data_IF_763254468196
#
_entry.id   IF_763254468196
#
_cell.length_a   1.000
_cell.length_b   1.000
_cell.length_c   1.000
_cell.angle_alpha   90.00
_cell.angle_beta   90.00
_cell.angle_gamma   90.00
#
_symmetry.space_group_name_H-M   'P 1'
#
loop_
_entity.id
_entity.type
_entity.pdbx_description
1 polymer ?
#
# COMPACT_ATOMS: atom_id res chain seq x y z
N UNK A 1 47.73 -9.62 77.65
CA UNK A 1 47.08 -8.70 78.33
C UNK A 1 46.27 -7.53 77.46
N UNK A 2 45.48 -8.21 76.37
CA UNK A 2 44.47 -7.51 75.05
C UNK A 2 43.09 -7.26 75.28
N UNK A 3 43.23 -6.03 75.47
CA UNK A 3 41.60 -5.57 75.60
C UNK A 3 40.95 -5.15 74.41
N UNK A 4 39.80 -5.52 74.16
CA UNK A 4 39.08 -5.56 73.22
C UNK A 4 38.37 -4.33 73.23
N UNK A 5 37.85 -3.34 72.20
CA UNK A 5 36.87 -2.67 71.70
C UNK A 5 36.08 -3.04 70.98
N UNK A 6 34.59 -2.98 71.53
CA UNK A 6 33.50 -2.80 70.75
C UNK A 6 33.22 -1.95 69.82
N UNK A 7 33.07 -2.11 69.19
CA UNK A 7 32.22 -0.51 68.16
C UNK A 7 30.80 -0.71 67.95
N UNK A 8 29.84 -0.33 68.46
CA UNK A 8 28.26 0.03 68.45
C UNK A 8 28.16 0.75 66.95
N UNK A 9 27.80 -0.18 65.98
CA UNK A 9 27.20 0.56 64.54
C UNK A 9 25.85 0.80 64.54
N UNK A 10 25.53 1.66 64.51
CA UNK A 10 23.57 2.26 64.82
C UNK A 10 23.64 2.85 63.12
N UNK A 11 22.62 1.51 62.58
CA UNK A 11 22.43 1.89 61.05
C UNK A 11 20.84 2.67 61.51
N UNK A 12 21.18 3.79 61.01
CA UNK A 12 19.72 4.74 60.57
C UNK A 12 19.34 4.04 59.13
N UNK A 13 18.25 3.83 58.86
CA UNK A 13 17.78 3.54 58.06
C UNK A 13 16.94 4.44 57.37
N UNK A 14 17.24 5.27 56.41
CA UNK A 14 16.54 6.13 55.79
C UNK A 14 15.83 5.52 54.55
N UNK A 15 14.19 5.26 54.78
CA UNK A 15 13.26 5.31 53.38
C UNK A 15 13.22 6.10 52.72
N UNK A 16 13.76 6.39 51.86
CA UNK A 16 13.36 6.90 50.62
C UNK A 16 11.78 6.46 49.76
N UNK A 17 10.63 7.32 50.20
CA UNK A 17 9.69 7.25 49.54
C UNK A 17 9.58 8.03 48.50
N UNK A 18 9.55 6.98 46.98
CA UNK A 18 9.51 7.31 45.74
C UNK A 18 8.42 7.54 45.27
N UNK A 19 7.98 8.97 45.26
CA UNK A 19 6.88 9.49 44.66
C UNK A 19 7.01 9.11 43.45
N UNK A 20 6.14 7.69 42.90
CA UNK A 20 5.55 7.93 41.12
C UNK A 20 5.00 8.84 40.86
N UNK A 21 5.50 10.46 40.32
CA UNK A 21 4.69 11.02 38.99
C UNK A 21 4.34 10.14 37.92
N UNK A 22 2.78 9.60 38.27
CA UNK A 22 2.36 9.27 36.53
C UNK A 22 1.99 10.64 35.96
N UNK A 23 3.00 10.50 34.93
CA UNK A 23 2.65 11.04 33.73
C UNK A 23 1.22 10.76 33.02
N UNK A 24 0.30 11.49 33.31
CA UNK A 24 -1.35 11.44 33.00
C UNK A 24 -0.64 12.21 31.59
N UNK A 25 -0.96 10.79 30.19
CA UNK A 25 -0.54 11.03 28.73
C UNK A 25 -1.84 12.37 28.25
N UNK A 26 -1.20 12.97 27.72
CA UNK A 26 -1.70 14.14 27.21
C UNK A 26 -3.32 13.39 25.73
N UNK A 27 -4.57 14.09 26.44
CA UNK A 27 -5.74 13.57 25.83
C UNK A 27 -5.39 13.76 24.11
N UNK A 28 -6.08 12.79 23.47
CA UNK A 28 -5.80 12.83 22.02
C UNK A 28 -6.76 13.69 21.24
N UNK A 29 -6.10 14.62 20.72
CA UNK A 29 -6.25 15.50 19.81
C UNK A 29 -7.17 15.08 18.72
N UNK A 30 -8.72 15.67 18.54
CA UNK A 30 -9.48 15.29 17.45
C UNK A 30 -8.90 15.59 16.05
N UNK A 31 -8.63 14.26 15.82
CA UNK A 31 -8.45 14.09 14.39
C UNK A 31 -7.60 12.93 14.17
N UNK A 32 -6.78 12.51 14.61
CA UNK A 32 -6.20 11.50 14.40
C UNK A 32 -6.18 10.04 14.75
N UNK A 33 -6.57 8.90 14.49
CA UNK A 33 -6.87 7.92 14.69
C UNK A 33 -5.62 7.11 15.17
N UNK A 34 -5.81 6.54 16.43
CA UNK A 34 -4.53 5.82 16.70
C UNK A 34 -3.81 5.13 15.96
N UNK A 35 -2.24 5.30 15.76
CA UNK A 35 -1.74 4.37 14.78
C UNK A 35 -1.32 2.92 16.04
N UNK A 36 -2.09 1.60 15.27
CA UNK A 36 -2.15 0.01 15.68
C UNK A 36 -0.61 -0.51 15.53
N UNK A 37 0.01 -0.21 16.73
CA UNK A 37 1.01 -0.91 16.64
C UNK A 37 1.21 -2.22 16.75
N UNK A 38 -0.08 -2.85 16.64
CA UNK A 38 -0.57 -4.45 16.83
C UNK A 38 -0.02 -5.31 16.05
N UNK A 39 0.89 -6.18 16.22
CA UNK A 39 0.69 -7.64 15.18
C UNK A 39 -0.59 -8.07 15.26
N UNK A 40 -0.73 -8.24 13.51
CA UNK A 40 -1.94 -8.13 12.97
C UNK A 40 -2.84 -9.81 13.71
N UNK A 41 -4.02 -9.88 14.29
CA UNK A 41 -4.45 -10.55 14.52
C UNK A 41 -5.17 -11.66 13.91
N UNK A 42 -5.59 -13.21 14.13
CA UNK A 42 -6.81 -13.59 13.56
C UNK A 42 -7.59 -13.18 12.64
N UNK A 43 -7.97 -12.54 13.77
CA UNK A 43 -9.25 -11.34 13.40
C UNK A 43 -9.16 -10.36 12.45
N UNK A 44 -8.25 -10.17 12.57
CA UNK A 44 -7.52 -8.57 11.89
C UNK A 44 -6.99 -9.48 10.39
N UNK A 45 -6.59 -10.14 10.64
CA UNK A 45 -6.04 -11.06 9.03
C UNK A 45 -7.32 -11.75 8.10
N UNK A 46 -8.36 -11.70 8.82
CA UNK A 46 -9.47 -12.31 7.82
C UNK A 46 -9.72 -11.45 7.43
N UNK A 47 -9.42 -11.87 5.47
CA UNK A 47 -9.66 -10.96 4.59
C UNK A 47 -11.18 -11.15 4.39
N UNK A 48 -11.59 -9.98 5.07
CA UNK A 48 -13.50 -9.63 4.91
C UNK A 48 -13.38 -8.53 3.76
N UNK A 49 -14.38 -7.64 3.57
CA UNK A 49 -13.98 -6.20 2.85
C UNK A 49 -14.39 -5.34 3.53
N UNK A 50 -14.57 -5.79 5.45
CA UNK A 50 -14.52 -4.89 6.63
C UNK A 50 -13.26 -4.46 6.86
N UNK A 51 -12.45 -5.40 6.68
CA UNK A 51 -10.85 -5.39 7.05
C UNK A 51 -10.22 -4.48 6.55
N UNK A 52 -10.52 -3.56 5.62
CA UNK A 52 -10.08 -2.08 5.26
C UNK A 52 -10.78 -1.16 6.38
N UNK A 53 -11.88 -1.36 6.01
CA UNK A 53 -12.79 -0.23 7.24
C UNK A 53 -12.32 -0.36 8.55
N UNK A 54 -11.93 -1.65 9.18
CA UNK A 54 -11.84 -2.13 10.02
C UNK A 54 -10.08 -1.51 10.64
N UNK A 55 -8.99 -1.42 9.64
CA UNK A 55 -7.57 -1.37 9.75
C UNK A 55 -7.08 0.16 9.19
N UNK A 56 -8.53 0.18 8.39
CA UNK A 56 -7.84 2.07 7.37
C UNK A 56 -6.90 1.81 7.02
N UNK A 57 -5.83 0.51 6.86
CA UNK A 57 -4.78 0.36 6.04
C UNK A 57 -3.52 0.43 6.99
N UNK A 58 -3.98 0.71 8.73
CA UNK A 58 -2.45 0.98 8.97
C UNK A 58 -2.46 0.05 10.33
N UNK A 59 -2.49 -1.11 9.63
CA UNK A 59 -2.30 -2.55 10.81
C UNK A 59 -0.91 -3.13 10.19
N UNK A 60 -0.10 -3.13 10.43
CA UNK A 60 1.10 -3.75 9.98
C UNK A 60 1.22 -5.19 9.86
N UNK A 61 1.57 -5.74 8.54
CA UNK A 61 1.57 -7.23 8.17
C UNK A 61 3.00 -7.46 8.57
N UNK A 62 3.86 -8.68 8.92
CA UNK A 62 4.88 -9.87 9.10
C UNK A 62 5.18 -9.52 7.53
N UNK A 63 6.25 -8.81 7.84
CA UNK A 63 7.74 -8.87 6.58
C UNK A 63 7.70 -10.26 6.36
N UNK A 64 7.44 -10.63 5.01
CA UNK A 64 8.37 -11.83 4.73
C UNK A 64 8.63 -12.18 3.00
N UNK A 65 9.60 -12.93 2.41
CA UNK A 65 10.17 -13.49 1.28
C UNK A 65 8.47 -14.02 0.77
N UNK A 66 8.35 -13.15 -0.40
CA UNK A 66 7.85 -13.94 -1.63
C UNK A 66 8.27 -14.78 -2.16
N UNK A 67 9.32 -14.14 -3.26
CA UNK A 67 10.15 -15.26 -3.96
C UNK A 67 11.45 -14.74 -4.06
N UNK A 68 12.13 -15.40 -4.58
CA UNK A 68 13.41 -14.97 -4.84
C UNK A 68 14.26 -13.76 -3.99
N UNK A 69 14.37 -12.44 -4.53
CA UNK A 69 14.57 -11.60 -3.86
C UNK A 69 13.73 -10.58 -4.23
N UNK A 70 12.31 -11.12 -3.98
CA UNK A 70 10.95 -10.08 -3.83
C UNK A 70 10.33 -10.46 -2.42
N UNK A 71 9.80 -9.05 -1.64
CA UNK A 71 9.40 -9.90 -0.41
C UNK A 71 8.50 -7.95 -0.31
N UNK A 72 7.13 -9.14 0.72
CA UNK A 72 6.59 -8.52 1.15
C UNK A 72 6.51 -6.99 2.75
N UNK A 73 6.61 -5.93 2.48
CA UNK A 73 6.84 -5.29 3.75
C UNK A 73 5.28 -3.86 3.86
N UNK A 74 4.46 -4.13 3.21
CA UNK A 74 3.37 -3.71 3.42
C UNK A 74 2.40 -3.49 4.81
N UNK A 75 1.21 -3.42 4.75
CA UNK A 75 0.44 -3.65 6.16
C UNK A 75 -0.67 -4.56 5.58
N UNK A 76 -1.89 -5.09 6.35
CA UNK A 76 -2.54 -5.92 6.45
C UNK A 76 -3.75 -5.56 5.06
N UNK A 77 -3.70 -4.61 4.18
CA UNK A 77 -4.49 -4.21 3.30
C UNK A 77 -3.95 -3.41 2.43
N UNK A 78 -2.88 -3.06 2.53
CA UNK A 78 -1.77 -1.70 1.78
C UNK A 78 -1.30 -2.65 1.37
N UNK A 79 -0.42 -3.18 -0.09
CA UNK A 79 0.76 -3.78 -0.54
C UNK A 79 1.78 -2.77 -0.63
N UNK A 80 2.79 -3.30 0.22
CA UNK A 80 4.28 -2.46 -0.25
C UNK A 80 4.89 -3.88 -0.83
N UNK A 81 6.25 -3.61 -1.71
CA UNK A 81 6.50 -4.72 -2.12
C UNK A 81 8.55 -4.29 -2.37
N UNK A 82 9.45 -4.74 -1.66
CA UNK A 82 10.83 -4.78 -1.60
C UNK A 82 11.28 -5.96 -2.62
N UNK A 83 12.06 -5.01 -3.15
CA UNK A 83 13.12 -6.48 -4.50
C UNK A 83 14.51 -5.47 -3.98
N UNK A 84 15.32 -6.92 -3.89
CA UNK A 84 16.52 -6.42 -3.15
C UNK A 84 17.27 -6.86 -4.39
N UNK A 85 18.77 -6.13 -4.31
CA UNK A 85 19.67 -6.33 -5.50
C UNK A 85 21.17 -5.91 -5.30
N UNK A 86 21.84 -6.19 -5.41
CA UNK A 86 23.46 -5.59 -4.91
C UNK A 86 23.39 -4.12 -5.26
N UNK A 87 22.99 -3.44 -6.26
CA UNK A 87 22.65 -2.03 -5.77
C UNK A 87 22.08 -0.97 -5.13
N UNK A 88 21.55 -2.01 -4.23
CA UNK A 88 20.31 -1.32 -3.28
C UNK A 88 19.04 -1.83 -3.93
N UNK A 89 18.01 -1.36 -3.00
CA UNK A 89 16.79 -1.88 -3.06
C UNK A 89 15.64 -1.03 -3.83
N UNK A 90 14.64 -1.51 -4.77
CA UNK A 90 13.80 -1.04 -5.24
C UNK A 90 12.32 -1.19 -4.27
N UNK A 91 11.78 -0.04 -4.03
CA UNK A 91 9.95 -0.56 -3.02
C UNK A 91 9.29 0.41 -4.08
N UNK A 92 7.75 -0.59 -3.86
CA UNK A 92 6.72 0.09 -4.79
C UNK A 92 5.85 0.64 -3.63
N UNK A 93 5.48 1.21 -3.59
CA UNK A 93 4.38 1.86 -2.82
C UNK A 93 5.00 1.93 -1.15
N UNK A 94 4.64 3.44 -1.26
CA UNK A 94 5.16 4.06 0.36
C UNK A 94 4.14 3.99 1.20
N UNK A 95 2.94 3.82 0.69
CA UNK A 95 1.59 3.76 1.59
C UNK A 95 1.45 5.31 2.54
N UNK A 96 1.17 5.18 3.67
CA UNK A 96 0.84 6.58 4.69
C UNK A 96 1.72 7.21 5.20
N UNK A 97 1.91 8.05 5.69
CA UNK A 97 3.04 8.34 6.74
C UNK A 97 3.14 7.70 7.78
N UNK A 98 1.86 7.58 8.54
CA UNK A 98 1.79 6.87 9.67
C UNK A 98 2.26 5.73 9.28
N UNK A 99 2.31 4.94 8.44
CA UNK A 99 2.51 3.29 8.36
C UNK A 99 4.06 3.13 8.30
N UNK A 100 5.03 3.99 7.58
CA UNK A 100 6.20 3.92 7.04
C UNK A 100 7.26 3.24 8.23
N UNK A 101 6.79 3.96 9.88
CA UNK A 101 7.56 2.81 10.75
C UNK A 101 7.39 1.63 10.48
N UNK A 102 6.28 1.07 10.39
CA UNK A 102 5.80 -0.39 10.40
C UNK A 102 6.78 -0.90 8.97
N UNK A 103 6.00 -0.10 7.93
CA UNK A 103 7.15 -1.01 6.92
C UNK A 103 8.97 -1.10 7.40
N UNK A 104 9.27 0.23 7.98
CA UNK A 104 10.70 0.49 7.99
C UNK A 104 10.73 -0.77 9.17
N UNK A 105 10.46 -1.56 9.88
CA UNK A 105 10.26 -2.60 10.66
C UNK A 105 10.24 -3.67 10.55
N UNK A 106 9.17 -3.73 9.33
CA UNK A 106 9.20 -5.09 8.31
C UNK A 106 10.41 -5.51 8.06
N UNK A 107 11.17 -4.32 7.05
CA UNK A 107 12.49 -4.17 6.16
C UNK A 107 13.70 -4.98 7.36
N UNK A 108 13.14 -4.26 8.25
CA UNK A 108 14.46 -4.99 9.26
C UNK A 108 14.36 -5.97 9.84
N UNK A 109 13.29 -6.58 10.16
CA UNK A 109 12.66 -8.00 9.97
C UNK A 109 13.84 -8.67 9.13
N UNK A 110 13.58 -8.52 8.30
CA UNK A 110 14.24 -9.04 7.02
C UNK A 110 15.72 -9.31 6.53
N UNK A 111 16.42 -8.42 7.85
CA UNK A 111 17.78 -8.01 7.49
C UNK A 111 18.30 -7.16 6.63
N UNK A 112 17.42 -6.48 6.17
CA UNK A 112 17.56 -5.44 4.86
C UNK A 112 17.02 -3.85 6.08
N UNK A 113 17.89 -2.32 4.86
CA UNK A 113 17.61 -0.92 5.57
C UNK A 113 16.96 -0.07 5.18
N UNK A 114 15.97 0.43 5.21
CA UNK A 114 15.02 1.16 4.64
C UNK A 114 16.16 2.30 3.71
N UNK A 115 16.88 2.74 4.34
CA UNK A 115 17.83 3.28 3.67
C UNK A 115 18.87 3.08 2.63
N UNK A 116 18.90 1.50 2.41
CA UNK A 116 19.64 0.70 0.91
C UNK A 116 18.42 0.94 0.08
N UNK A 117 17.16 1.75 0.14
CA UNK A 117 16.42 1.67 -1.23
C UNK A 117 16.61 2.65 -2.64
N UNK A 118 17.14 2.34 -3.34
CA UNK A 118 17.36 3.58 -4.27
C UNK A 118 16.29 4.25 -4.73
N UNK A 119 15.38 3.31 -5.54
CA UNK A 119 14.05 3.91 -6.45
C UNK A 119 13.15 3.82 -5.36
N UNK A 120 12.08 4.59 -5.45
CA UNK A 120 11.01 3.94 -5.41
C UNK A 120 10.01 4.34 -6.29
N UNK A 121 8.47 3.47 -6.45
CA UNK A 121 7.64 3.51 -7.47
C UNK A 121 6.57 3.14 -7.25
N UNK A 122 5.59 3.61 -8.03
CA UNK A 122 4.33 4.37 -7.94
C UNK A 122 3.33 2.79 -8.63
N UNK A 123 2.33 2.29 -7.41
CA UNK A 123 1.00 1.56 -8.47
C UNK A 123 0.41 2.68 -8.97
N UNK A 124 -0.24 3.51 -8.46
CA UNK A 124 -1.77 5.23 -8.60
C UNK A 124 -1.53 5.94 -7.58
N UNK A 125 -1.99 7.26 -8.05
CA UNK A 125 -1.75 8.58 -7.27
C UNK A 125 -3.11 8.62 -6.47
N UNK A 126 -3.60 7.67 -5.43
CA UNK A 126 -3.87 7.91 -4.27
C UNK A 126 -3.68 7.74 -2.88
N UNK A 127 -3.99 8.37 -2.13
CA UNK A 127 -3.33 9.28 -0.85
C UNK A 127 -2.71 7.77 -0.03
N UNK A 128 -3.70 6.30 0.04
CA UNK A 128 -3.72 5.06 0.57
C UNK A 128 -2.14 4.60 0.26
N UNK A 129 -1.48 4.96 -0.91
CA UNK A 129 -0.13 4.27 -1.34
C UNK A 129 0.60 5.53 -1.79
N UNK A 130 0.53 6.69 -1.65
CA UNK A 130 1.55 7.91 -2.35
C UNK A 130 2.29 9.19 -0.82
N UNK A 131 1.09 8.89 0.31
CA UNK A 131 1.23 9.94 1.13
C UNK A 131 2.55 9.80 1.95
N UNK A 132 3.68 8.66 2.17
CA UNK A 132 4.42 9.07 2.62
C UNK A 132 5.66 9.06 1.69
N UNK A 133 5.66 9.12 0.45
CA UNK A 133 6.71 9.25 -0.61
C UNK A 133 7.63 11.06 -0.01
N UNK A 134 6.99 11.52 -0.07
CA UNK A 134 8.00 12.54 0.67
C UNK A 134 8.84 12.42 1.87
N UNK A 135 8.43 11.95 2.60
CA UNK A 135 8.99 11.54 3.96
C UNK A 135 9.83 10.11 3.77
N UNK A 136 9.32 9.64 3.30
CA UNK A 136 10.22 8.05 2.31
C UNK A 136 11.40 8.77 1.74
N UNK A 137 11.67 9.63 0.79
CA UNK A 137 12.56 10.13 0.05
C UNK A 137 13.42 11.10 1.09
N UNK A 138 12.84 11.90 2.04
CA UNK A 138 13.85 12.43 2.79
C UNK A 138 14.67 11.42 3.72
N UNK A 139 14.17 9.84 3.92
CA UNK A 139 14.87 9.27 4.39
C UNK A 139 15.96 8.46 4.06
N UNK A 140 15.47 8.02 3.13
CA UNK A 140 16.49 7.25 2.13
C UNK A 140 17.22 8.07 0.67
N UNK A 141 16.46 8.92 0.66
CA UNK A 141 17.58 9.75 -1.06
C UNK A 141 16.88 9.08 -2.52
N UNK A 142 15.71 8.12 -2.19
CA UNK A 142 15.31 7.27 -3.56
C UNK A 142 15.04 8.08 -4.33
N UNK A 143 15.50 7.63 -5.83
CA UNK A 143 15.03 8.22 -6.81
C UNK A 143 13.23 7.89 -6.68
N UNK A 144 12.47 8.69 -7.08
CA UNK A 144 10.74 8.42 -6.92
C UNK A 144 10.18 9.00 -8.59
N UNK A 145 9.75 7.82 -8.86
CA UNK A 145 9.24 7.58 -10.36
C UNK A 145 7.68 7.22 -10.71
N UNK A 146 7.15 8.25 -11.44
CA UNK A 146 5.64 7.83 -11.53
C UNK A 146 5.34 7.95 -13.03
N UNK A 147 3.49 7.25 -13.63
CA UNK A 147 3.39 7.26 -14.60
C UNK A 147 2.85 8.58 -14.88
N UNK A 148 2.93 9.23 -16.15
CA UNK A 148 3.05 10.63 -16.79
C UNK A 148 1.48 11.49 -16.40
N UNK A 149 0.23 10.03 -17.07
CA UNK A 149 -0.85 10.42 -16.46
C UNK A 149 -1.32 10.75 -14.84
N UNK A 150 -0.74 10.18 -14.16
CA UNK A 150 -0.97 10.57 -12.43
C UNK A 150 -0.15 11.70 -12.11
N UNK A 151 0.86 12.31 -12.68
CA UNK A 151 1.48 13.26 -12.28
C UNK A 151 0.71 14.87 -11.77
N UNK A 152 -0.66 14.99 -12.55
CA UNK A 152 -1.40 15.81 -12.33
C UNK A 152 -2.31 16.17 -10.50
N UNK A 153 -2.34 14.80 -10.67
CA UNK A 153 -2.96 14.18 -9.45
C UNK A 153 -1.93 13.99 -8.11
N UNK A 154 -0.60 13.52 -8.68
CA UNK A 154 0.50 13.55 -7.45
C UNK A 154 1.30 15.25 -7.12
N UNK A 155 1.01 16.31 -7.72
CA UNK A 155 0.89 17.71 -7.39
C UNK A 155 0.01 18.32 -7.01
N UNK A 156 -1.10 17.84 -6.78
CA UNK A 156 -2.21 18.15 -6.13
C UNK A 156 -2.03 17.49 -4.60
N UNK A 157 -1.17 16.23 -4.41
CA UNK A 157 -1.20 15.46 -3.34
C UNK A 157 -0.19 16.52 -2.29
N UNK A 158 -0.38 16.67 -0.91
CA UNK A 158 1.10 17.39 -0.60
C UNK A 158 1.21 16.86 0.86
N UNK A 159 2.33 15.36 0.44
CA UNK A 159 2.17 14.71 1.45
C UNK A 159 3.25 15.32 2.57
N UNK A 160 2.88 15.50 4.10
CA UNK A 160 2.81 16.12 4.99
C UNK A 160 3.25 17.43 4.97
N UNK A 161 2.65 18.12 4.15
CA UNK A 161 2.30 19.56 3.92
C UNK A 161 2.85 20.02 2.45
N UNK A 162 4.02 18.69 2.20
CA UNK A 162 5.37 19.47 1.60
C UNK A 162 4.43 18.91 -0.25
N UNK A 163 5.96 19.67 -1.42
CA UNK A 163 5.23 19.11 -2.62
C UNK A 163 5.38 17.26 -2.93
N UNK A 164 4.75 17.34 -3.45
CA UNK A 164 5.36 15.62 -4.02
C UNK A 164 6.30 15.31 -4.88
N UNK A 165 7.13 14.43 -4.42
CA UNK A 165 8.53 14.50 -5.20
C UNK A 165 8.48 13.91 -6.44
N UNK A 166 8.19 14.33 -7.14
CA UNK A 166 8.68 13.56 -8.97
C UNK A 166 9.84 13.68 -9.37
N UNK A 167 11.11 12.69 -9.20
CA UNK A 167 12.04 12.71 -9.86
C UNK A 167 11.75 12.20 -11.19
N UNK A 168 11.64 11.33 -12.25
CA UNK A 168 11.11 10.97 -12.99
C UNK A 168 10.13 10.50 -13.58
N UNK A 169 9.61 10.59 -14.82
CA UNK A 169 8.16 10.80 -15.19
C UNK A 169 8.28 9.51 -16.52
N UNK A 170 7.55 8.31 -16.11
CA UNK A 170 7.60 6.91 -16.96
C UNK A 170 6.24 7.23 -17.93
N UNK A 171 6.73 6.43 -19.02
CA UNK A 171 5.59 6.22 -20.08
C UNK A 171 5.35 4.79 -19.82
N UNK A 172 4.23 4.38 -20.82
CA UNK A 172 3.84 3.27 -20.96
C UNK A 172 5.44 2.27 -21.92
N UNK A 173 5.33 1.39 -21.23
CA UNK A 173 6.52 0.40 -21.41
C UNK A 173 8.02 0.59 -20.88
N UNK A 174 8.16 2.03 -20.19
CA UNK A 174 9.16 2.43 -19.85
C UNK A 174 9.81 1.09 -18.73
N UNK A 175 11.04 0.90 -18.62
CA UNK A 175 11.93 -0.02 -17.97
C UNK A 175 12.19 0.75 -16.86
N UNK A 176 12.43 0.45 -15.65
CA UNK A 176 13.37 0.60 -14.33
C UNK A 176 14.14 -0.41 -14.25
N UNK A 177 15.61 0.08 -14.45
CA UNK A 177 16.43 -1.34 -13.94
C UNK A 177 17.67 -0.91 -12.42
N UNK A 178 17.83 -1.45 -11.85
CA UNK A 178 19.04 -1.01 -10.71
C UNK A 178 19.43 -2.75 -10.26
N UNK A 179 20.95 -3.42 -10.28
CA UNK A 179 21.34 -3.85 -9.75
C UNK A 179 20.81 -5.77 -10.44
N UNK A 180 20.99 -5.48 -11.63
CA UNK A 180 20.47 -6.81 -12.82
C UNK A 180 19.21 -6.67 -12.52
N UNK A 181 18.14 -6.21 -11.72
CA UNK A 181 17.05 -6.11 -11.88
C UNK A 181 15.68 -5.44 -12.95
N UNK A 182 15.05 -5.45 -13.36
CA UNK A 182 14.40 -4.43 -14.51
C UNK A 182 13.14 -4.85 -14.71
N UNK A 183 12.06 -4.04 -14.15
CA UNK A 183 10.91 -3.66 -14.47
C UNK A 183 10.10 -3.11 -15.40
N UNK A 184 9.03 -3.45 -15.85
CA UNK A 184 8.61 -3.13 -16.85
C UNK A 184 7.16 -2.17 -16.17
N UNK A 185 7.37 -0.75 -16.84
CA UNK A 185 6.01 -0.44 -16.05
C UNK A 185 4.51 -0.39 -17.19
N UNK A 186 3.60 -0.55 -17.04
CA UNK A 186 2.74 -1.26 -18.27
C UNK A 186 1.80 0.28 -17.25
N UNK A 187 1.22 1.23 -18.52
CA UNK A 187 -0.26 1.92 -17.96
C UNK A 187 -1.54 1.06 -18.34
N UNK A 188 -2.37 0.78 -17.14
CA UNK A 188 -3.34 0.39 -17.38
C UNK A 188 -4.50 0.93 -16.49
N UNK A 189 -5.04 2.08 -17.08
CA UNK A 189 -5.69 3.36 -16.91
C UNK A 189 -7.37 2.85 -15.94
N UNK A 190 -8.40 3.92 -15.62
CA UNK A 190 -9.48 3.24 -15.17
C UNK A 190 -9.36 3.26 -13.44
N UNK A 191 -8.82 2.42 -12.72
CA UNK A 191 -8.52 3.08 -11.25
C UNK A 191 -8.24 4.86 -10.57
N UNK A 192 -7.28 4.73 -11.52
CA UNK A 192 -6.46 6.32 -11.73
C UNK A 192 -6.13 6.52 -13.22
N UNK A 193 -5.89 7.68 -13.67
CA UNK A 193 -5.51 7.60 -15.05
C UNK A 193 -4.14 7.04 -15.70
N UNK A 194 -2.99 7.59 -14.57
CA UNK A 194 -1.52 6.73 -14.55
C UNK A 194 -1.81 5.38 -13.34
N UNK A 195 -2.48 4.57 -13.36
CA UNK A 195 -2.48 2.92 -12.92
C UNK A 195 -1.34 2.35 -13.60
N UNK A 196 -0.32 2.27 -12.78
CA UNK A 196 0.60 1.59 -13.18
C UNK A 196 0.53 -0.21 -12.83
N UNK A 197 0.38 -1.19 -14.05
CA UNK A 197 0.68 -2.84 -13.77
C UNK A 197 2.44 -2.89 -13.96
N UNK A 198 3.16 -3.36 -12.77
CA UNK A 198 4.11 -3.52 -12.85
C UNK A 198 4.21 -5.00 -13.25
N UNK A 199 5.20 -5.08 -14.78
CA UNK A 199 5.77 -6.70 -14.91
C UNK A 199 7.62 -6.65 -14.95
N UNK A 200 7.73 -7.68 -14.24
CA UNK A 200 9.37 -8.33 -14.30
C UNK A 200 9.39 -10.34 -13.73
N UNK A 201 11.13 -10.53 -13.78
CA UNK A 201 11.38 -12.12 -13.64
C UNK A 201 11.76 -11.52 -12.63
N UNK A 202 11.22 -13.00 -11.71
CA UNK A 202 12.49 -13.30 -10.56
C UNK A 202 13.14 -14.89 -10.57
N UNK A 203 14.55 -14.68 -10.54
CA UNK A 203 14.74 -16.35 -10.43
C UNK A 203 14.86 -16.58 -9.03
N UNK A 204 14.22 -17.92 -8.81
CA UNK A 204 14.56 -18.53 -7.55
C UNK A 204 14.54 -19.97 -7.70
N UNK A 205 15.20 -20.99 -7.41
CA UNK A 205 15.36 -22.27 -7.39
C UNK A 205 16.23 -22.67 -8.71
N UNK A 206 16.75 -21.74 -9.22
CA UNK A 206 17.10 -22.71 -10.85
C UNK A 206 15.98 -21.85 -11.76
N UNK A 207 15.08 -21.61 -11.34
CA UNK A 207 13.90 -21.00 -13.04
C UNK A 207 13.84 -19.60 -12.81
N UNK A 208 13.32 -18.89 -13.54
CA UNK A 208 12.92 -17.68 -13.44
C UNK A 208 11.44 -17.58 -13.62
N UNK A 209 10.52 -16.81 -12.91
CA UNK A 209 8.98 -16.51 -12.76
C UNK A 209 8.65 -15.37 -13.29
N UNK A 210 7.59 -15.00 -13.96
CA UNK A 210 6.67 -13.91 -14.44
C UNK A 210 5.69 -13.10 -13.22
N UNK A 211 6.53 -12.26 -13.10
CA UNK A 211 5.48 -11.45 -11.64
C UNK A 211 4.92 -10.68 -12.16
N UNK A 212 3.72 -10.69 -11.96
CA UNK A 212 2.64 -9.31 -12.30
C UNK A 212 1.88 -8.37 -10.81
N UNK A 213 2.15 -7.25 -10.89
CA UNK A 213 1.60 -6.44 -9.93
C UNK A 213 0.37 -5.80 -10.35
N UNK A 214 -0.35 -5.88 -10.01
CA UNK A 214 -1.81 -5.18 -10.48
C UNK A 214 -1.23 -3.40 -9.91
N UNK A 215 -1.98 -2.75 -10.37
CA UNK A 215 -1.67 -1.56 -9.73
C UNK A 215 -3.33 -1.02 -9.15
N UNK A 216 -4.36 -1.20 -9.45
CA UNK A 216 -5.39 -1.09 -9.23
C UNK A 216 -6.77 -1.72 -9.75
N UNK A 217 -7.55 -1.73 -9.12
CA UNK A 217 -8.78 -2.13 -9.32
C UNK A 217 -9.85 -2.01 -9.56
N UNK A 218 -11.15 -2.24 -10.29
CA UNK A 218 -12.59 -2.13 -10.62
C UNK A 218 -13.18 -1.96 -8.89
N UNK A 219 -13.73 -0.83 -8.61
CA UNK A 219 -14.60 -0.90 -7.41
C UNK A 219 -16.12 -1.44 -7.91
N UNK A 220 -17.04 -1.83 -7.25
CA UNK A 220 -18.24 -2.47 -7.08
C UNK A 220 -19.28 -1.42 -7.22
N UNK A 221 -18.63 0.17 -6.73
CA UNK A 221 -19.49 0.88 -6.83
C UNK A 221 -18.99 2.15 -8.12
N UNK A 222 -18.59 1.71 -9.12
CA UNK A 222 -17.56 2.53 -9.92
C UNK A 222 -19.33 2.94 -11.12
N UNK A 223 -18.44 4.08 -11.25
CA UNK A 223 -19.63 4.57 -12.62
C UNK A 223 -19.18 4.62 -13.43
N UNK A 224 -19.10 3.53 -14.61
CA UNK A 224 -18.38 3.13 -15.99
C UNK A 224 -19.44 3.32 -17.03
N UNK A 225 -20.85 3.89 -17.14
CA UNK A 225 -21.71 4.40 -17.95
C UNK A 225 -22.18 5.86 -17.48
N UNK A 226 -22.56 6.71 -18.44
CA UNK A 226 -22.99 7.92 -17.98
C UNK A 226 -22.47 8.95 -17.20
N UNK A 227 -20.72 8.49 -17.21
CA UNK A 227 -19.53 9.37 -15.95
C UNK A 227 -19.72 10.23 -16.73
N UNK A 228 -19.95 11.80 -16.45
CA UNK A 228 -19.74 12.94 -16.79
C UNK A 228 -18.33 13.58 -16.97
N UNK A 229 -17.58 13.41 -15.89
CA UNK A 229 -16.06 13.44 -15.86
C UNK A 229 -14.90 12.38 -17.10
N UNK A 230 -15.86 11.29 -17.30
CA UNK A 230 -14.52 9.87 -18.10
C UNK A 230 -15.92 9.58 -18.63
N UNK A 231 -16.49 9.92 -20.11
CA UNK A 231 -17.31 8.83 -20.49
C UNK A 231 -17.24 7.63 -20.98
N UNK A 232 -15.79 7.80 -21.31
CA UNK A 232 -14.99 5.93 -22.30
C UNK A 232 -14.53 5.41 -21.05
N UNK A 233 -14.78 5.55 -19.80
CA UNK A 233 -14.46 5.06 -18.32
C UNK A 233 -14.56 3.30 -18.84
N UNK A 234 -16.09 3.45 -19.42
CA UNK A 234 -16.10 1.27 -19.42
C UNK A 234 -15.04 0.96 -20.48
N UNK A 235 -14.60 1.64 -21.64
CA UNK A 235 -14.12 1.57 -22.50
C UNK A 235 -12.74 1.04 -22.45
N UNK A 236 -12.37 2.37 -21.40
CA UNK A 236 -10.63 2.44 -20.59
C UNK A 236 -10.71 0.66 -19.89
N UNK A 237 -11.42 1.34 -19.06
CA UNK A 237 -11.69 -0.77 -18.15
C UNK A 237 -11.59 -1.68 -19.22
N UNK A 238 -12.34 -1.96 -20.58
CA UNK A 238 -12.33 -3.25 -21.25
C UNK A 238 -10.80 -3.61 -21.90
N UNK A 239 -10.14 -1.92 -22.15
CA UNK A 239 -8.73 -2.16 -22.62
C UNK A 239 -7.67 -2.48 -21.74
N UNK A 240 -7.64 -2.05 -20.42
CA UNK A 240 -7.01 -2.39 -19.50
C UNK A 240 -7.22 -3.70 -18.77
N UNK A 241 -8.58 -4.65 -18.97
CA UNK A 241 -8.32 -6.27 -18.40
C UNK A 241 -8.08 -6.43 -19.74
N UNK A 242 -8.22 -6.62 -21.00
CA UNK A 242 -7.79 -7.20 -22.21
C UNK A 242 -5.94 -7.17 -22.19
N UNK A 243 -5.23 -6.21 -21.96
CA UNK A 243 -3.70 -6.01 -21.17
C UNK A 243 -3.51 -7.07 -20.31
N UNK A 244 -4.28 -6.66 -19.07
CA UNK A 244 -4.04 -7.75 -18.14
C UNK A 244 -3.88 -9.23 -18.87
N UNK A 245 -4.94 -9.36 -19.76
CA UNK A 245 -5.34 -11.00 -19.89
C UNK A 245 -4.15 -11.70 -21.01
N UNK A 246 -3.22 -10.66 -21.39
CA UNK A 246 -2.38 -10.81 -22.49
C UNK A 246 -0.60 -11.28 -21.62
N UNK A 247 -0.47 -10.57 -20.22
CA UNK A 247 0.52 -11.10 -19.35
C UNK A 247 0.81 -12.51 -19.21
N UNK A 248 1.99 -12.82 -19.09
CA UNK A 248 2.14 -14.23 -18.47
C UNK A 248 2.40 -14.04 -16.89
N UNK A 249 2.38 -14.71 -16.22
CA UNK A 249 1.93 -14.49 -14.70
C UNK A 249 2.61 -15.76 -14.27
N UNK A 250 3.23 -16.41 -13.50
CA UNK A 250 3.72 -16.91 -12.48
C UNK A 250 3.10 -16.91 -10.98
N UNK A 251 3.51 -15.30 -10.86
CA UNK A 251 3.26 -14.84 -9.21
C UNK A 251 2.36 -13.57 -9.23
N UNK A 252 1.43 -14.46 -8.97
CA UNK A 252 0.43 -12.55 -8.77
C UNK A 252 0.16 -12.03 -7.59
N UNK A 253 0.11 -11.00 -7.52
CA UNK A 253 0.22 -9.59 -6.67
C UNK A 253 -0.61 -8.63 -7.10
N UNK A 254 -1.01 -7.45 -6.37
CA UNK A 254 -1.34 -6.33 -6.45
C UNK A 254 -1.34 -5.39 -5.11
N UNK A 255 -1.93 -4.17 -5.57
CA UNK A 255 -1.49 -2.53 -4.85
C UNK A 255 -2.43 -2.86 -3.30
N UNK A 256 -3.44 -4.09 -3.83
CA UNK A 256 -4.18 -3.95 -2.35
C UNK A 256 -3.99 -5.38 -1.62
N UNK A 257 -3.82 -6.40 -0.78
CA UNK A 257 -3.98 -7.23 -0.27
C UNK A 257 -4.67 -8.69 -0.31
N UNK A 258 -5.89 -7.73 -0.80
CA UNK A 258 -7.05 -8.83 -1.25
C UNK A 258 -7.50 -9.09 -2.65
N UNK A 259 -6.71 -7.90 -3.61
CA UNK A 259 -6.60 -8.83 -5.30
C UNK A 259 -6.08 -10.39 -5.06
N UNK A 260 -5.01 -10.85 -4.28
CA UNK A 260 -4.22 -11.66 -4.38
C UNK A 260 -4.27 -12.85 -2.71
N UNK A 261 -5.39 -12.30 -2.22
CA UNK A 261 -5.23 -13.69 -1.07
C UNK A 261 -3.86 -13.56 -0.26
N UNK A 262 -3.45 -12.43 0.53
CA UNK A 262 -2.34 -12.14 1.02
C UNK A 262 -2.51 -13.26 2.34
N UNK A 263 -3.58 -12.81 3.04
CA UNK A 263 -3.39 -13.77 4.53
C UNK A 263 -3.48 -15.17 4.36
N UNK A 264 -4.62 -15.90 3.46
CA UNK A 264 -5.01 -16.90 3.03
C UNK A 264 -3.13 -17.72 2.55
N UNK A 265 -2.33 -16.65 1.37
CA UNK A 265 -1.38 -17.18 1.19
C UNK A 265 0.13 -17.07 2.54
N UNK A 266 0.04 -16.39 3.21
CA UNK A 266 1.07 -16.28 4.06
C UNK A 266 0.60 -17.36 5.09
N UNK A 267 -0.30 -17.51 5.42
CA UNK A 267 -0.67 -19.15 6.46
C UNK A 267 -0.15 -20.25 5.56
N UNK A 268 -0.39 -19.81 4.12
CA UNK A 268 0.06 -21.81 3.73
C UNK A 268 1.87 -21.04 3.52
N UNK A 269 2.21 -20.06 3.14
CA UNK A 269 3.47 -19.73 3.31
C UNK A 269 3.89 -20.14 5.10
N UNK A 270 3.34 -20.04 6.24
CA UNK A 270 3.93 -20.24 7.69
C UNK A 270 3.83 -22.41 7.19
N UNK A 271 2.99 -22.52 6.92
CA UNK A 271 2.78 -23.93 6.81
C UNK A 271 3.79 -25.50 6.04
N UNK A 272 4.01 -24.55 4.99
CA UNK A 272 4.93 -24.94 4.01
C UNK A 272 6.30 -23.59 3.47
N UNK A 273 7.20 -23.33 3.95
CA UNK A 273 8.49 -22.80 3.62
C UNK A 273 8.78 -22.57 2.39
N UNK A 274 8.81 -24.58 1.93
CA UNK A 274 9.71 -24.35 0.55
C UNK A 274 9.03 -24.20 -0.42
N UNK A 275 7.58 -23.77 -0.29
CA UNK A 275 7.05 -23.57 -1.87
C UNK A 275 6.11 -22.52 -1.55
N UNK A 276 6.91 -21.35 -2.37
CA UNK A 276 5.83 -19.90 -2.56
C UNK A 276 4.51 -20.20 -2.99
N UNK A 277 3.50 -20.15 -1.66
CA UNK A 277 2.15 -19.77 -2.43
C UNK A 277 1.50 -18.42 -3.35
N UNK A 278 2.44 -17.71 -3.74
CA UNK A 278 2.38 -16.49 -4.38
C UNK A 278 2.85 -16.76 -5.74
N UNK A 279 3.16 -18.39 -6.20
CA UNK A 279 3.07 -18.98 -7.64
C UNK A 279 1.58 -19.30 -7.49
N UNK A 280 1.07 -18.36 -8.27
CA UNK A 280 -0.57 -18.65 -8.24
C UNK A 280 -0.97 -18.04 -9.83
N UNK A 281 -0.54 -18.41 -10.78
CA UNK A 281 -1.40 -17.96 -12.24
C UNK A 281 -2.77 -18.51 -11.73
N UNK A 282 -3.74 -19.36 -11.37
CA UNK A 282 -4.81 -19.48 -11.71
C UNK A 282 -5.44 -18.67 -10.79
N UNK A 283 -5.01 -17.87 -9.72
CA UNK A 283 -5.67 -16.88 -8.77
C UNK A 283 -5.35 -15.87 -9.62
N UNK A 284 -4.51 -15.22 -10.74
CA UNK A 284 -4.71 -14.03 -11.18
C UNK A 284 -5.63 -14.20 -12.81
N UNK A 285 -5.39 -15.02 -13.72
CA UNK A 285 -6.55 -15.72 -14.45
C UNK A 285 -8.13 -15.20 -13.72
N UNK A 286 -8.24 -15.74 -12.54
CA UNK A 286 -9.33 -15.70 -11.58
C UNK A 286 -9.92 -14.34 -11.49
N UNK A 287 -8.43 -13.39 -11.09
CA UNK A 287 -9.10 -12.07 -10.55
C UNK A 287 -9.51 -11.50 -11.76
N UNK A 288 -8.55 -11.56 -12.89
CA UNK A 288 -8.30 -10.69 -14.11
C UNK A 288 -10.30 -11.36 -14.73
N UNK A 289 -10.66 -12.08 -14.85
CA UNK A 289 -12.20 -13.01 -15.07
C UNK A 289 -13.03 -12.07 -14.11
N UNK A 290 -12.51 -12.06 -12.65
CA UNK A 290 -13.94 -11.34 -12.00
C UNK A 290 -14.04 -10.03 -12.10
N UNK A 291 -12.85 -9.57 -12.29
CA UNK A 291 -12.76 -7.82 -12.78
C UNK A 291 -13.85 -8.02 -14.13
N UNK A 292 -13.69 -8.83 -14.85
CA UNK A 292 -14.31 -8.32 -16.73
C UNK A 292 -15.54 -9.19 -15.65
N UNK A 293 -16.11 -9.77 -15.69
CA UNK A 293 -18.19 -9.95 -14.65
C UNK A 293 -18.43 -8.56 -14.56
N UNK A 294 -17.48 -8.26 -13.39
CA UNK A 294 -17.62 -6.76 -12.38
C UNK A 294 -18.17 -5.64 -13.58
N UNK A 295 -17.04 -5.69 -14.60
CA UNK A 295 -17.64 -4.18 -15.59
C UNK A 295 -18.47 -4.80 -16.27
N UNK A 296 -19.00 -6.01 -16.62
CA UNK A 296 -19.86 -6.26 -17.94
C UNK A 296 -21.07 -5.61 -16.86
N UNK A 297 -21.40 -6.55 -15.84
CA UNK A 297 -22.41 -6.63 -14.47
C UNK A 297 -22.56 -5.01 -14.92
N UNK A 298 -22.08 -4.05 -14.17
CA UNK A 298 -21.87 -2.64 -14.03
C UNK A 298 -22.39 -2.03 -14.72
N UNK A 299 -21.45 -1.98 -16.27
CA UNK A 299 -22.13 -1.73 -17.36
C UNK A 299 -23.77 -1.89 -18.42
N UNK A 300 -24.27 -3.09 -17.94
CA UNK A 300 -25.43 -3.84 -18.31
C UNK A 300 -26.22 -3.40 -16.89
N UNK A 301 -26.22 -3.27 -15.65
CA UNK A 301 -27.12 -2.42 -14.19
C UNK A 301 -27.17 -0.73 -14.77
N UNK A 302 -26.12 -0.11 -14.98
CA UNK A 302 -25.59 1.43 -15.32
C UNK A 302 -27.33 1.70 -16.55
N UNK A 303 -26.33 0.76 -18.04
CA UNK A 303 -27.52 1.16 -19.21
C UNK A 303 -28.97 0.70 -19.04
N UNK A 304 -29.11 -0.25 -18.24
CA UNK A 304 -30.31 -0.45 -17.89
C UNK A 304 -31.44 0.36 -16.79
N UNK A 305 -30.69 1.26 -16.02
CA UNK A 305 -31.22 2.02 -15.33
C UNK A 305 -31.05 3.58 -15.97
N UNK A 306 -30.60 3.85 -17.14
CA UNK A 306 -30.56 5.26 -17.46
C UNK A 306 -29.42 6.28 -17.53
N UNK A 307 -29.02 7.45 -17.92
CA UNK A 307 -28.68 8.46 -17.45
C UNK A 307 -29.07 8.93 -15.70
N UNK A 308 -27.93 9.39 -15.20
CA UNK A 308 -29.15 9.74 -13.44
C UNK A 308 -29.57 10.81 -13.59
N UNK A 309 -31.03 11.13 -12.92
CA UNK A 309 -31.53 12.56 -12.82
C UNK A 309 -30.97 13.58 -13.04
N UNK A 310 -31.00 14.68 -13.69
CA UNK A 310 -30.51 15.80 -13.63
C UNK A 310 -30.61 16.62 -11.94
N UNK A 311 -29.36 16.56 -11.49
CA UNK A 311 -29.62 16.92 -10.57
C UNK A 311 -29.99 18.64 -10.23
N UNK A 312 -31.42 18.46 -9.37
CA UNK A 312 -32.56 19.72 -9.42
C UNK A 312 -31.59 21.04 -8.96
N UNK A 313 -31.28 22.03 -9.79
CA UNK A 313 -30.62 23.12 -9.23
C UNK A 313 -31.56 23.66 -7.60
N UNK A 314 -31.04 23.56 -7.02
CA UNK A 314 -31.68 24.25 -5.99
C UNK A 314 -31.56 25.27 -5.75
N UNK A 315 -32.62 26.19 -5.82
CA UNK A 315 -33.06 27.33 -5.81
C UNK A 315 -31.95 28.05 -4.69
N UNK A 316 -31.24 29.36 -5.23
CA UNK A 316 -29.98 29.87 -4.25
C UNK A 316 -30.99 30.27 -3.07
N UNK A 317 -29.80 29.75 -2.54
CA UNK A 317 -29.34 30.08 -0.62
C UNK A 317 -28.32 30.66 -0.55
N UNK A 318 -27.74 31.98 -0.57
CA UNK A 318 -26.64 32.85 -0.33
C UNK A 318 -25.83 32.05 0.97
N UNK A 319 -24.96 31.17 0.88
CA UNK A 319 -24.24 30.49 2.13
C UNK A 319 -23.06 30.18 1.79
N UNK A 320 -22.10 31.37 2.79
CA UNK A 320 -20.09 31.62 2.65
C UNK A 320 -19.60 29.92 1.89
N UNK A 321 -19.18 30.20 1.22
CA UNK A 321 -18.02 29.42 0.92
C UNK A 321 -17.45 28.43 1.92
N UNK A 322 -17.09 27.74 2.55
CA UNK A 322 -16.12 26.93 2.72
C UNK A 322 -15.68 25.95 2.03
N UNK A 323 -14.66 26.27 1.35
CA UNK A 323 -13.88 24.93 0.29
C UNK A 323 -13.78 23.64 1.08
N UNK A 324 -14.92 22.38 0.67
CA UNK A 324 -14.18 21.36 0.90
C UNK A 324 -13.22 20.40 0.16
N UNK A 325 -12.02 19.63 0.45
CA UNK A 325 -11.28 18.59 -0.63
C UNK A 325 -12.24 18.35 -1.38
N UNK A 326 -11.71 17.49 -2.57
CA UNK A 326 -12.35 16.94 -3.13
C UNK A 326 -12.10 15.42 -2.92
N UNK A 327 -12.88 14.67 -2.60
CA UNK A 327 -13.03 12.97 -2.86
C UNK A 327 -12.24 12.23 -1.77
N UNK A 328 -12.53 12.13 -0.93
CA UNK A 328 -12.99 11.00 -0.19
C UNK A 328 -13.87 9.68 -0.52
N UNK A 329 -13.52 9.57 -1.73
CA UNK A 329 -14.27 7.83 -2.25
C UNK A 329 -14.33 7.29 -0.76
N UNK A 330 -15.40 6.87 -0.67
CA UNK A 330 -15.59 5.63 0.50
C UNK A 330 -15.05 4.78 -0.20
N UNK A 331 -14.15 4.26 0.92
CA UNK A 331 -13.64 2.75 0.68
C UNK A 331 -14.39 2.26 1.12
N UNK A 332 -15.44 0.80 0.45
CA UNK A 332 -16.01 -0.11 0.97
C UNK A 332 -15.11 -1.58 1.01
#
# INVERSE_FOLDING_TARGET
MTVSRFFLALLLSLSFAVTRLTAQAPAPGRGQAPVVSAQATPEIMAEDPQTEQRTQGRVGFPGHKIIGNLYYVGTVTLSSYLITTPAGNILINSNYEETLPLMKTSIESLGFKLEDTRILLASHAHADHQTADAMFKQMTGATTMFMEQDVPALQNMKPGGKEHPIDRILKDHDTVSLGGMTLTAHLTPGHTAGTTTWTFKVADGGRMYDVVIIGGGLQDDARLVYNANNPNIGDIWASTIKTWQSYPCDVFLGAHSWFFNLTGKYAKLKANPRVSPYIDAAGYKKYVADVEQLREKLVAEQTAAGPPAPRGGGRGGQGQGQGQPAGQGRAN
#
